data_IF_846978218503
#
_entry.id   IF_846978218503
#
_cell.length_a   1.000
_cell.length_b   1.000
_cell.length_c   1.000
_cell.angle_alpha   90.00
_cell.angle_beta   90.00
_cell.angle_gamma   90.00
#
_symmetry.space_group_name_H-M   'P 1'
#
loop_
_entity.id
_entity.type
_entity.pdbx_description
1 polymer ?
#
# COMPACT_ATOMS: atom_id res chain seq x y z
N UNK A 1 -16.34 43.74 13.28
CA UNK A 1 -16.68 41.97 13.45
C UNK A 1 -15.34 41.37 13.45
N UNK A 2 -14.68 41.07 15.15
CA UNK A 2 -13.50 40.43 15.00
C UNK A 2 -13.77 39.34 15.56
N UNK A 3 -12.90 38.08 14.63
CA UNK A 3 -13.44 36.94 14.79
C UNK A 3 -11.92 36.27 15.54
N UNK A 4 -12.20 35.98 16.97
CA UNK A 4 -11.17 35.31 18.02
C UNK A 4 -11.08 33.86 17.10
N UNK A 5 -9.67 33.94 16.69
CA UNK A 5 -9.46 32.09 16.41
C UNK A 5 -9.03 31.54 17.69
N UNK A 6 -9.93 30.37 17.85
CA UNK A 6 -9.37 29.50 19.12
C UNK A 6 -7.99 28.80 18.53
N UNK A 7 -7.21 28.61 19.69
CA UNK A 7 -6.27 27.61 19.25
C UNK A 7 -6.87 26.31 19.99
N UNK A 8 -6.18 25.31 19.07
CA UNK A 8 -6.19 23.55 19.20
C UNK A 8 -5.91 23.17 20.39
N UNK A 9 -6.51 22.70 21.22
CA UNK A 9 -6.39 21.85 22.67
C UNK A 9 -5.28 20.88 22.19
N UNK A 10 -4.63 20.98 22.88
CA UNK A 10 -3.06 19.62 23.12
C UNK A 10 -3.80 18.57 23.47
N UNK A 11 -3.48 17.33 23.53
CA UNK A 11 -3.92 16.10 23.43
C UNK A 11 -3.26 15.59 25.34
N UNK A 12 -4.20 15.47 25.91
CA UNK A 12 -3.12 14.85 27.31
C UNK A 12 -3.14 13.35 27.31
N UNK A 13 -1.77 13.04 27.33
CA UNK A 13 -1.00 11.28 27.50
C UNK A 13 -1.53 11.40 28.74
N UNK A 14 -1.77 10.33 29.06
CA UNK A 14 -2.40 10.00 31.24
C UNK A 14 -0.83 9.50 31.27
N UNK A 15 -0.42 10.02 32.36
CA UNK A 15 0.83 9.59 32.63
C UNK A 15 0.78 8.67 34.16
N UNK A 16 1.92 7.43 33.64
CA UNK A 16 1.44 6.41 34.26
C UNK A 16 1.82 6.09 35.77
N UNK A 17 0.36 6.03 36.39
CA UNK A 17 0.87 6.11 37.91
C UNK A 17 1.41 4.50 38.46
N UNK A 18 2.63 4.84 39.16
CA UNK A 18 2.99 3.92 39.87
C UNK A 18 2.33 3.47 40.63
N UNK A 19 1.23 1.74 40.74
CA UNK A 19 0.82 1.19 41.50
C UNK A 19 1.67 -0.44 42.46
N UNK A 20 2.18 0.37 43.44
CA UNK A 20 2.55 -0.56 44.28
C UNK A 20 2.10 -2.11 44.19
N UNK A 21 3.22 -3.04 43.94
CA UNK A 21 3.42 -4.44 44.40
C UNK A 21 3.01 -5.04 45.26
N UNK A 22 1.31 -5.65 45.58
CA UNK A 22 1.01 -6.39 46.52
C UNK A 22 1.36 -8.11 45.87
N UNK A 23 1.99 -8.74 46.05
CA UNK A 23 2.41 -10.15 45.74
C UNK A 23 1.33 -11.12 46.37
N UNK A 24 0.04 -11.07 46.05
CA UNK A 24 -0.93 -12.20 46.25
C UNK A 24 -0.48 -13.25 44.94
N UNK A 25 -0.32 -14.32 45.57
CA UNK A 25 0.25 -15.87 44.84
C UNK A 25 -1.39 -16.61 44.94
N UNK A 26 -1.84 -16.30 43.48
CA UNK A 26 -2.76 -16.86 42.97
C UNK A 26 -2.27 -17.88 42.16
N UNK A 27 -2.09 -19.23 42.50
CA UNK A 27 -2.06 -20.43 41.33
C UNK A 27 -2.65 -20.64 40.05
N UNK A 28 -2.45 -19.95 38.55
CA UNK A 28 -3.09 -20.33 37.55
C UNK A 28 -2.97 -21.76 37.19
N UNK A 29 -3.91 -22.77 37.31
CA UNK A 29 -3.84 -23.42 35.97
C UNK A 29 -3.53 -23.86 35.12
N UNK A 30 -2.47 -24.54 34.43
CA UNK A 30 -1.63 -24.79 33.58
C UNK A 30 -3.14 -24.97 32.32
N UNK A 31 -2.76 -24.52 31.09
CA UNK A 31 -3.62 -24.65 30.16
C UNK A 31 -3.48 -26.45 29.76
N UNK A 32 -4.43 -27.25 30.02
CA UNK A 32 -4.70 -28.67 29.25
C UNK A 32 -4.25 -28.77 28.01
N UNK A 33 -3.26 -29.48 27.62
CA UNK A 33 -3.09 -29.59 26.49
C UNK A 33 -4.43 -30.52 25.33
N UNK A 34 -4.86 -29.59 24.80
CA UNK A 34 -6.67 -30.44 23.64
C UNK A 34 -5.30 -31.28 22.68
N UNK A 35 -5.48 -32.38 22.17
CA UNK A 35 -4.58 -32.36 21.26
C UNK A 35 -5.83 -32.61 20.22
N UNK A 36 -6.06 -31.11 19.67
CA UNK A 36 -6.88 -31.40 18.01
C UNK A 36 -6.13 -31.60 16.56
N UNK A 37 -6.83 -32.75 16.04
CA UNK A 37 -5.58 -33.12 15.06
C UNK A 37 -5.74 -32.19 14.35
N UNK A 38 -4.26 -31.64 13.73
CA UNK A 38 -3.69 -31.68 12.53
C UNK A 38 -4.16 -31.25 11.02
N UNK A 39 -5.37 -31.20 10.67
CA UNK A 39 -5.91 -31.25 8.90
C UNK A 39 -4.43 -30.64 8.19
N UNK A 40 -4.01 -31.45 7.91
CA UNK A 40 -2.90 -31.14 6.87
C UNK A 40 -3.68 -30.65 5.48
N UNK A 41 -3.76 -29.06 5.29
CA UNK A 41 -4.59 -29.04 4.22
C UNK A 41 -3.62 -28.79 3.00
N UNK A 42 -3.15 -29.87 2.63
CA UNK A 42 -2.40 -29.36 1.80
C UNK A 42 -2.64 -28.24 0.50
N UNK A 43 -2.01 -27.21 1.00
CA UNK A 43 -1.97 -25.72 0.12
C UNK A 43 -0.91 -26.11 -0.45
N UNK A 44 -0.80 -26.50 -1.36
CA UNK A 44 0.34 -26.31 -2.62
C UNK A 44 -0.52 -24.69 -3.44
N UNK A 45 -0.46 -23.76 -3.27
CA UNK A 45 -0.49 -22.56 -2.97
C UNK A 45 -0.12 -22.49 -4.59
N UNK A 46 -1.33 -22.50 -5.45
CA UNK A 46 -0.47 -21.92 -6.94
C UNK A 46 1.13 -20.97 -7.10
N UNK A 47 1.94 -21.39 -7.04
CA UNK A 47 3.35 -19.79 -7.26
C UNK A 47 2.54 -20.00 -8.28
N UNK A 48 2.26 -18.46 -8.28
CA UNK A 48 2.02 -17.27 -9.03
C UNK A 48 3.68 -17.27 -10.19
N UNK A 49 3.26 -17.98 -10.93
CA UNK A 49 4.57 -17.69 -12.11
C UNK A 49 4.30 -16.34 -13.02
N UNK A 50 4.89 -15.56 -12.33
CA UNK A 50 4.36 -13.80 -13.41
C UNK A 50 4.82 -13.92 -14.86
N UNK A 51 5.52 -14.68 -15.44
CA UNK A 51 5.69 -14.48 -16.53
C UNK A 51 4.61 -15.96 -17.25
N UNK A 52 4.04 -16.80 -16.87
CA UNK A 52 2.72 -17.02 -17.52
C UNK A 52 1.67 -16.77 -17.84
N UNK A 53 1.23 -15.66 -17.58
CA UNK A 53 0.20 -15.18 -17.81
C UNK A 53 0.59 -13.17 -17.27
N UNK A 54 1.13 -13.07 -18.67
CA UNK A 54 1.05 -11.68 -18.66
C UNK A 54 0.61 -11.16 -20.02
N UNK A 55 -0.80 -10.26 -19.72
CA UNK A 55 -1.78 -9.90 -20.56
C UNK A 55 -0.50 -8.72 -21.37
N UNK A 56 -0.87 -8.99 -22.71
CA UNK A 56 0.54 -8.13 -23.33
C UNK A 56 -0.03 -6.63 -23.93
N UNK A 57 0.76 -5.85 -24.13
CA UNK A 57 0.34 -4.27 -24.42
C UNK A 57 -0.56 -4.35 -25.90
N UNK A 58 -0.34 -5.56 -26.26
CA UNK A 58 -2.05 -5.78 -27.39
C UNK A 58 -2.92 -5.87 -26.84
N UNK A 59 -2.87 -6.99 -25.48
CA UNK A 59 -4.45 -7.51 -25.42
C UNK A 59 -4.89 -5.85 -24.88
N UNK A 60 -4.20 -5.06 -24.16
CA UNK A 60 -4.59 -3.72 -23.41
C UNK A 60 -5.31 -2.69 -24.35
N UNK A 61 -4.54 -2.63 -25.68
CA UNK A 61 -4.72 -2.16 -27.22
C UNK A 61 -6.01 -2.04 -27.76
N UNK A 62 -6.51 -3.98 -27.89
CA UNK A 62 -7.90 -4.25 -27.93
C UNK A 62 -9.02 -3.96 -27.15
N UNK A 63 -8.41 -3.14 -25.73
CA UNK A 63 -9.46 -2.75 -24.72
C UNK A 63 -10.03 -0.99 -25.54
N UNK A 64 -11.70 -1.55 -25.65
CA UNK A 64 -12.27 -0.51 -26.34
C UNK A 64 -12.21 1.02 -25.38
N UNK A 65 -12.07 2.40 -25.42
CA UNK A 65 -12.22 3.29 -24.23
C UNK A 65 -13.72 3.48 -24.19
N UNK A 66 -14.33 3.12 -25.29
CA UNK A 66 -15.63 3.20 -24.26
C UNK A 66 -16.07 2.35 -23.26
N UNK A 67 -15.27 1.23 -22.97
CA UNK A 67 -15.24 -0.17 -22.26
C UNK A 67 -14.79 0.61 -20.62
N UNK A 68 -14.31 1.28 -20.75
CA UNK A 68 -13.77 1.88 -19.60
C UNK A 68 -15.44 2.95 -18.93
N UNK A 69 -15.39 2.52 -17.56
CA UNK A 69 -16.06 3.61 -16.06
C UNK A 69 -15.66 5.05 -15.90
N UNK A 70 -16.33 5.40 -17.06
CA UNK A 70 -16.12 7.09 -16.99
C UNK A 70 -16.04 7.71 -15.55
N UNK A 71 -14.93 8.71 -15.11
CA UNK A 71 -14.63 9.22 -14.00
C UNK A 71 -15.64 9.70 -13.23
N UNK A 72 -16.97 10.36 -13.90
CA UNK A 72 -18.26 10.50 -12.76
C UNK A 72 -19.28 9.62 -12.77
N UNK A 73 -18.80 8.15 -13.67
CA UNK A 73 -19.26 7.09 -13.04
C UNK A 73 -18.78 6.01 -11.80
N UNK A 74 -17.74 6.26 -11.95
CA UNK A 74 -17.03 5.96 -10.62
C UNK A 74 -17.21 6.79 -9.32
N UNK A 75 -17.68 7.78 -9.55
CA UNK A 75 -17.43 9.01 -8.19
C UNK A 75 -19.56 8.65 -8.05
N UNK A 76 -20.06 8.60 -8.96
CA UNK A 76 -21.35 8.13 -8.84
C UNK A 76 -21.62 6.37 -8.09
N UNK A 77 -20.57 5.93 -8.61
CA UNK A 77 -20.70 4.63 -7.30
C UNK A 77 -19.97 4.49 -6.50
N UNK A 78 -19.80 5.54 -5.67
CA UNK A 78 -19.51 5.98 -4.51
C UNK A 78 -20.62 6.08 -3.45
N UNK A 79 -21.54 6.54 -3.81
CA UNK A 79 -22.50 6.65 -3.00
C UNK A 79 -24.02 5.62 -3.13
N UNK A 80 -23.91 4.99 -4.18
CA UNK A 80 -24.55 3.89 -4.03
C UNK A 80 -25.20 2.59 -3.08
N UNK A 81 -26.21 2.30 -2.76
CA UNK A 81 -26.04 1.41 -1.43
C UNK A 81 -25.01 0.03 -1.88
N UNK A 82 -25.22 -0.41 -0.82
CA UNK A 82 -24.33 -1.77 -0.85
C UNK A 82 -25.01 -2.95 -1.46
N UNK A 83 -26.37 -3.47 -1.69
CA UNK A 83 -27.12 -4.21 -1.82
C UNK A 83 -27.16 -4.15 -3.53
N UNK A 84 -27.16 -2.70 -3.94
CA UNK A 84 -27.12 -2.20 -5.56
C UNK A 84 -25.59 -2.57 -6.08
N UNK A 85 -24.38 -2.14 -5.28
CA UNK A 85 -23.11 -3.01 -5.85
C UNK A 85 -22.96 -4.29 -5.47
N UNK A 86 -23.82 -4.74 -4.61
CA UNK A 86 -23.07 -6.56 -4.30
C UNK A 86 -24.18 -7.14 -5.85
N UNK A 87 -25.12 -6.49 -5.99
CA UNK A 87 -26.17 -7.05 -7.26
C UNK A 87 -25.96 -6.83 -9.08
N UNK A 88 -24.80 -5.68 -8.71
CA UNK A 88 -24.03 -5.59 -9.91
C UNK A 88 -22.78 -6.52 -9.97
N UNK A 89 -22.50 -7.13 -8.57
CA UNK A 89 -21.08 -7.72 -9.01
C UNK A 89 -21.65 -8.99 -9.08
N UNK A 90 -22.78 -9.40 -8.45
CA UNK A 90 -23.08 -11.09 -8.91
C UNK A 90 -23.60 -10.75 -10.63
N UNK A 91 -24.19 -9.78 -10.88
CA UNK A 91 -24.60 -10.08 -12.39
C UNK A 91 -22.45 -10.33 -13.08
N UNK A 92 -21.81 -9.75 -13.01
CA UNK A 92 -20.65 -10.10 -13.51
C UNK A 92 -19.81 -11.11 -13.50
N UNK A 93 -20.32 -11.90 -11.98
CA UNK A 93 -20.15 -13.16 -11.48
C UNK A 93 -20.71 -14.30 -12.43
N UNK A 94 -22.18 -14.23 -12.48
CA UNK A 94 -22.39 -14.95 -13.15
C UNK A 94 -22.68 -14.89 -14.80
N UNK A 95 -21.84 -13.94 -15.41
CA UNK A 95 -21.18 -13.86 -16.78
C UNK A 95 -20.06 -14.48 -16.64
N UNK A 96 -19.24 -13.91 -15.92
CA UNK A 96 -17.69 -14.72 -15.63
C UNK A 96 -18.06 -16.60 -15.37
N UNK A 97 -18.53 -17.03 -14.87
CA UNK A 97 -18.68 -18.13 -14.23
C UNK A 97 -19.44 -19.02 -14.99
N UNK A 98 -20.55 -18.29 -16.55
CA UNK A 98 -20.67 -18.64 -17.56
C UNK A 98 -19.46 -18.89 -19.46
N UNK A 99 -18.64 -18.36 -18.80
CA UNK A 99 -18.00 -18.61 -19.84
C UNK A 99 -17.06 -19.74 -20.21
N UNK A 100 -16.99 -20.62 -21.26
CA UNK A 100 -16.74 -22.00 -21.42
C UNK A 100 -15.34 -22.29 -21.05
N UNK A 101 -14.64 -21.36 -21.13
CA UNK A 101 -13.00 -21.94 -20.74
C UNK A 101 -12.39 -20.97 -19.64
N UNK A 102 -13.15 -21.41 -18.58
CA UNK A 102 -12.58 -21.21 -17.10
C UNK A 102 -11.36 -21.49 -16.88
N UNK A 103 -11.17 -22.55 -17.54
CA UNK A 103 -9.63 -23.31 -17.28
C UNK A 103 -8.40 -22.48 -17.76
N UNK A 104 -8.73 -21.64 -18.43
CA UNK A 104 -7.62 -20.48 -19.21
C UNK A 104 -7.79 -19.10 -18.21
N UNK A 105 -7.35 -18.81 -16.41
CA UNK A 105 -6.80 -18.27 -16.00
C UNK A 105 -7.68 -16.62 -15.60
N UNK A 106 -7.93 -16.02 -16.85
CA UNK A 106 -8.39 -14.60 -16.74
C UNK A 106 -9.23 -14.64 -16.48
N UNK A 107 -10.95 -14.71 -16.43
CA UNK A 107 -11.93 -15.02 -15.41
C UNK A 107 -12.27 -15.29 -14.27
N UNK A 108 -11.08 -16.28 -13.90
CA UNK A 108 -10.98 -16.49 -12.83
C UNK A 108 -10.22 -15.83 -11.42
N UNK A 109 -9.09 -15.05 -12.19
CA UNK A 109 -8.25 -13.68 -11.71
C UNK A 109 -9.57 -12.79 -11.21
N UNK A 110 -10.60 -12.13 -12.39
CA UNK A 110 -11.81 -11.45 -12.21
C UNK A 110 -12.36 -12.17 -10.55
N UNK A 111 -13.29 -13.29 -11.20
CA UNK A 111 -14.00 -13.96 -10.29
C UNK A 111 -13.15 -13.99 -8.57
N UNK A 112 -11.60 -14.15 -8.02
CA UNK A 112 -11.16 -14.13 -6.78
C UNK A 112 -10.86 -12.65 -6.79
N UNK A 113 -10.40 -11.55 -7.66
CA UNK A 113 -10.92 -10.36 -6.75
C UNK A 113 -12.53 -9.95 -6.11
N UNK A 114 -13.10 -10.84 -6.73
CA UNK A 114 -14.70 -10.21 -6.22
C UNK A 114 -14.88 -10.62 -4.96
N UNK A 115 -13.99 -11.97 -4.94
CA UNK A 115 -14.08 -12.86 -3.86
C UNK A 115 -13.16 -12.50 -2.77
N UNK A 116 -12.14 -11.01 -2.95
CA UNK A 116 -11.32 -10.74 -2.27
C UNK A 116 -11.94 -9.66 -0.98
N UNK A 117 -12.35 -10.11 0.37
CA UNK A 117 -12.34 -9.28 1.58
C UNK A 117 -12.05 -7.89 1.76
N UNK A 118 -10.50 -7.83 1.29
CA UNK A 118 -9.80 -6.60 1.78
C UNK A 118 -10.13 -5.78 0.14
N UNK A 119 -10.86 -6.05 -0.63
CA UNK A 119 -10.94 -4.67 -1.79
C UNK A 119 -12.16 -4.20 -1.62
N UNK A 120 -11.99 -2.52 -1.72
CA UNK A 120 -13.22 -2.29 -1.59
C UNK A 120 -14.68 -2.41 -2.30
N UNK A 121 -15.90 -2.58 -1.47
CA UNK A 121 -17.25 -2.73 -2.66
C UNK A 121 -17.15 -1.80 -3.84
N UNK A 122 -16.54 -0.09 -3.72
CA UNK A 122 -16.88 0.42 -4.79
C UNK A 122 -16.19 0.06 -6.13
N UNK A 123 -15.29 -0.30 -5.82
CA UNK A 123 -13.85 -0.89 -6.73
C UNK A 123 -14.47 -2.02 -7.59
N UNK A 124 -14.96 -2.81 -6.54
CA UNK A 124 -15.24 -4.29 -7.01
C UNK A 124 -16.40 -3.86 -7.90
N UNK A 125 -17.81 -2.82 -7.66
CA UNK A 125 -18.23 -2.38 -8.55
C UNK A 125 -18.11 -2.11 -10.14
N UNK A 126 -17.03 -1.19 -9.62
CA UNK A 126 -16.61 -0.44 -10.94
C UNK A 126 -16.21 -1.56 -11.98
N UNK A 127 -15.10 -2.35 -11.72
CA UNK A 127 -14.98 -3.53 -12.60
C UNK A 127 -16.55 -4.43 -12.93
N UNK A 128 -16.90 -4.62 -12.08
CA UNK A 128 -18.35 -5.59 -12.90
C UNK A 128 -19.03 -4.70 -13.88
N UNK A 129 -19.12 -3.16 -13.50
CA UNK A 129 -20.02 -2.71 -14.95
C UNK A 129 -19.12 -2.71 -15.85
N UNK A 130 -17.57 -2.92 -15.87
CA UNK A 130 -17.35 -2.76 -16.97
C UNK A 130 -17.26 -4.44 -17.69
N UNK A 131 -17.13 -5.21 -16.75
CA UNK A 131 -17.44 -7.05 -17.55
C UNK A 131 -18.67 -6.55 -18.36
N UNK A 132 -19.97 -6.44 -17.36
CA UNK A 132 -20.83 -6.28 -17.76
C UNK A 132 -21.50 -5.65 -19.06
N UNK A 133 -20.74 -4.50 -19.30
CA UNK A 133 -20.44 -3.39 -20.08
C UNK A 133 -19.68 -3.97 -21.67
N UNK A 134 -18.66 -4.65 -21.71
CA UNK A 134 -18.11 -5.22 -22.35
C UNK A 134 -19.03 -6.64 -22.64
N UNK A 135 -19.62 -7.40 -21.96
CA UNK A 135 -20.27 -8.63 -22.46
C UNK A 135 -21.34 -8.12 -23.21
N UNK A 136 -22.10 -6.90 -23.06
CA UNK A 136 -23.57 -6.27 -23.98
C UNK A 136 -23.74 -5.96 -24.89
N UNK A 137 -22.12 -6.04 -25.90
CA UNK A 137 -21.90 -5.88 -27.34
C UNK A 137 -22.12 -7.15 -28.22
N UNK A 138 -21.99 -7.19 -29.39
CA UNK A 138 -21.72 -7.73 -30.50
C UNK A 138 -21.34 -9.46 -29.98
N UNK A 139 -21.86 -10.57 -30.35
CA UNK A 139 -21.38 -11.87 -29.88
C UNK A 139 -19.81 -12.31 -30.07
N UNK A 140 -20.18 -11.63 -31.29
CA UNK A 140 -18.19 -11.67 -32.00
C UNK A 140 -17.26 -11.18 -31.13
N UNK A 141 -16.18 -11.64 -30.30
CA UNK A 141 -15.34 -10.81 -29.18
C UNK A 141 -16.42 -10.73 -27.93
N UNK A 142 -16.92 -10.91 -27.89
CA UNK A 142 -17.62 -10.84 -26.33
C UNK A 142 -16.71 -11.17 -25.06
N UNK A 143 -16.25 -12.85 -25.56
CA UNK A 143 -15.18 -13.10 -24.17
C UNK A 143 -13.75 -12.15 -24.59
N UNK A 144 -13.44 -11.98 -25.73
CA UNK A 144 -11.94 -10.91 -25.74
C UNK A 144 -12.28 -9.93 -24.95
N UNK A 145 -13.69 -9.09 -25.51
CA UNK A 145 -13.42 -7.72 -24.39
C UNK A 145 -13.65 -8.00 -22.96
N UNK A 146 -14.17 -9.10 -22.57
CA UNK A 146 -14.53 -9.38 -21.14
C UNK A 146 -12.91 -9.48 -20.65
N UNK A 147 -12.09 -10.50 -21.09
CA UNK A 147 -10.84 -11.07 -20.77
C UNK A 147 -9.83 -9.47 -20.84
N UNK A 148 -10.31 -8.68 -21.76
CA UNK A 148 -9.21 -6.87 -21.76
C UNK A 148 -9.47 -6.68 -20.59
N UNK A 149 -10.48 -6.73 -19.81
CA UNK A 149 -10.87 -5.73 -18.70
C UNK A 149 -9.96 -5.91 -17.61
N UNK A 150 -9.80 -7.33 -17.27
CA UNK A 150 -8.78 -8.01 -16.98
C UNK A 150 -7.13 -7.74 -16.82
N UNK A 151 -7.32 -7.95 -18.47
CA UNK A 151 -5.87 -7.18 -18.94
C UNK A 151 -5.53 -5.95 -18.68
N UNK A 152 -6.39 -4.58 -18.70
CA UNK A 152 -6.09 -3.63 -18.49
C UNK A 152 -6.06 -3.12 -17.05
N UNK A 153 -6.27 -4.03 -16.31
CA UNK A 153 -5.93 -3.79 -14.94
C UNK A 153 -4.30 -4.29 -14.47
N UNK A 154 -4.19 -5.60 -15.26
CA UNK A 154 -3.30 -6.36 -14.86
C UNK A 154 -1.92 -5.48 -15.38
N UNK A 155 -1.88 -5.15 -16.80
CA UNK A 155 -1.25 -4.51 -17.25
C UNK A 155 -0.58 -3.25 -16.60
N UNK A 156 -1.46 -2.40 -16.24
CA UNK A 156 -1.53 -1.08 -15.67
C UNK A 156 -1.35 -0.45 -14.12
N UNK A 157 -1.64 -1.59 -13.19
CA UNK A 157 -1.55 -1.68 -12.36
C UNK A 157 -0.67 -2.65 -12.05
N UNK A 158 -1.31 -3.81 -11.52
CA UNK A 158 -0.79 -4.82 -11.03
C UNK A 158 0.59 -5.79 -11.08
N UNK A 159 0.89 -5.81 -12.52
CA UNK A 159 2.00 -6.20 -13.10
C UNK A 159 2.97 -5.02 -12.83
N UNK A 160 2.67 -3.64 -12.80
CA UNK A 160 3.63 -2.73 -12.73
C UNK A 160 4.24 -2.92 -11.28
N UNK A 161 3.29 -3.29 -10.25
CA UNK A 161 3.27 -3.18 -8.44
C UNK A 161 3.80 -4.73 -8.27
N UNK A 162 3.87 -6.16 -9.30
CA UNK A 162 4.69 -7.10 -9.15
C UNK A 162 5.80 -6.63 -9.61
N UNK A 163 6.10 -6.48 -11.05
CA UNK A 163 7.78 -6.28 -11.16
C UNK A 163 8.28 -5.02 -10.43
N UNK A 164 7.95 -3.97 -10.07
CA UNK A 164 7.91 -2.81 -9.46
C UNK A 164 8.07 -2.43 -7.89
N UNK A 165 7.09 -2.93 -7.54
CA UNK A 165 6.56 -3.19 -6.49
C UNK A 165 8.03 -3.19 -5.08
N UNK A 166 8.65 -4.07 -5.74
CA UNK A 166 10.51 -3.90 -4.78
C UNK A 166 10.92 -2.55 -4.57
N UNK A 167 10.35 -1.58 -6.11
CA UNK A 167 10.44 -0.65 -6.09
C UNK A 167 9.91 0.70 -5.50
N UNK A 168 9.31 0.54 -4.19
CA UNK A 168 8.75 1.25 -3.45
C UNK A 168 10.00 2.48 -2.80
N UNK A 169 10.77 2.00 -2.99
CA UNK A 169 12.06 3.27 -2.38
C UNK A 169 12.27 3.87 -4.32
N UNK A 170 12.60 5.28 -4.11
CA UNK A 170 13.31 6.48 -4.67
C UNK A 170 14.78 5.51 -3.79
N UNK A 171 16.23 5.34 -4.71
CA UNK A 171 17.09 5.01 -4.12
C UNK A 171 17.60 4.60 -2.73
N UNK A 172 17.81 3.69 -2.26
CA UNK A 172 17.77 3.84 -0.64
C UNK A 172 18.56 4.61 0.26
N UNK A 173 17.71 5.05 1.63
CA UNK A 173 18.32 6.05 2.07
C UNK A 173 20.07 6.65 1.81
N UNK A 174 20.69 7.51 1.60
CA UNK A 174 22.29 7.17 1.39
C UNK A 174 22.63 6.75 2.34
N UNK A 175 23.81 5.72 2.85
CA UNK A 175 24.84 5.95 3.84
C UNK A 175 25.38 6.44 3.94
N UNK A 176 25.50 7.86 4.40
CA UNK A 176 25.96 9.25 4.66
C UNK A 176 27.32 8.47 5.56
N UNK A 177 28.20 7.87 4.82
CA UNK A 177 29.96 7.75 5.54
C UNK A 177 30.39 8.85 6.60
N UNK A 178 30.05 8.94 7.30
CA UNK A 178 30.60 9.96 8.36
C UNK A 178 32.02 10.87 7.87
N UNK A 179 32.72 10.03 7.11
CA UNK A 179 34.17 10.37 6.40
C UNK A 179 34.33 11.27 4.60
N UNK A 180 33.22 11.10 4.23
CA UNK A 180 32.87 11.50 3.16
C UNK A 180 32.86 12.89 2.89
N UNK A 181 33.59 13.66 2.14
CA UNK A 181 33.26 15.23 1.95
C UNK A 181 31.90 14.90 0.72
N UNK A 182 30.58 16.29 1.31
CA UNK A 182 29.31 16.29 0.59
C UNK A 182 29.69 16.53 -0.81
N UNK A 183 29.77 15.55 -1.57
CA UNK A 183 29.64 15.29 -3.01
C UNK A 183 28.47 16.34 -3.48
N UNK A 184 28.56 17.04 -4.72
CA UNK A 184 27.55 17.59 -5.22
C UNK A 184 26.77 16.22 -5.66
N UNK A 185 25.11 16.88 -4.72
CA UNK A 185 24.64 15.81 -4.69
C UNK A 185 23.03 16.22 -6.13
N UNK A 186 22.97 15.46 -6.68
CA UNK A 186 21.93 15.77 -7.70
C UNK A 186 20.63 16.38 -6.95
N UNK A 187 19.92 17.64 -7.59
CA UNK A 187 18.83 17.92 -6.79
C UNK A 187 17.35 16.52 -6.79
N UNK A 188 17.41 15.86 -7.76
CA UNK A 188 16.54 14.74 -7.67
C UNK A 188 16.87 13.92 -6.37
N UNK A 189 18.26 13.91 -6.28
CA UNK A 189 18.90 13.30 -5.31
C UNK A 189 18.83 13.85 -3.69
N UNK A 190 18.43 15.07 -3.52
CA UNK A 190 18.51 15.80 -2.42
C UNK A 190 17.21 15.72 -1.86
N UNK A 191 15.85 15.54 -3.24
CA UNK A 191 14.70 16.03 -2.89
C UNK A 191 14.56 14.68 -2.22
N UNK A 192 14.77 13.28 -2.93
CA UNK A 192 14.63 11.86 -2.08
C UNK A 192 15.60 12.43 -0.59
N UNK A 193 16.33 12.69 -0.49
CA UNK A 193 17.17 12.77 1.22
C UNK A 193 16.04 13.50 2.07
N UNK A 194 15.74 14.34 1.61
CA UNK A 194 14.52 15.05 1.99
C UNK A 194 13.28 14.35 2.37
N UNK A 195 12.86 13.79 1.28
CA UNK A 195 11.72 12.67 1.19
C UNK A 195 11.71 11.85 2.47
N UNK A 196 12.89 10.77 2.45
CA UNK A 196 13.36 9.88 3.88
C UNK A 196 13.99 10.65 5.27
N UNK A 197 14.06 11.84 5.19
CA UNK A 197 14.57 12.39 6.00
C UNK A 197 12.64 13.06 6.96
N UNK A 198 12.21 14.19 6.59
CA UNK A 198 11.14 14.17 7.25
C UNK A 198 10.14 13.01 7.02
N UNK A 199 10.02 11.73 6.56
CA UNK A 199 9.42 10.89 6.90
C UNK A 199 9.37 10.12 7.97
N UNK A 200 10.64 10.36 8.29
CA UNK A 200 11.85 9.24 9.75
C UNK A 200 11.33 10.30 10.65
N UNK A 201 11.27 11.78 10.69
CA UNK A 201 10.64 12.42 11.25
C UNK A 201 9.08 12.38 12.06
N UNK A 202 8.71 12.72 11.02
CA UNK A 202 6.76 12.32 10.98
C UNK A 202 6.38 10.78 11.88
N UNK A 203 7.56 9.86 11.55
CA UNK A 203 7.84 8.42 12.13
C UNK A 203 8.35 8.33 13.14
N UNK A 204 9.16 9.50 13.88
CA UNK A 204 9.70 9.90 15.13
C UNK A 204 10.88 8.67 15.47
N UNK A 205 11.21 8.45 14.50
CA UNK A 205 12.44 7.75 13.71
C UNK A 205 12.47 6.62 14.55
N UNK A 206 11.12 5.93 13.69
CA UNK A 206 11.24 4.03 14.29
C UNK A 206 10.35 3.46 13.05
N UNK A 207 10.86 2.70 12.80
CA UNK A 207 9.84 1.50 12.09
C UNK A 207 8.49 1.27 12.54
N UNK A 208 7.44 1.66 11.65
CA UNK A 208 5.71 1.88 12.12
C UNK A 208 5.45 0.15 12.51
N UNK A 209 6.28 -0.89 12.37
CA UNK A 209 5.40 -2.06 12.38
C UNK A 209 6.10 -2.59 13.69
N UNK A 210 6.71 -2.33 14.09
CA UNK A 210 7.93 -2.65 15.37
C UNK A 210 7.75 -1.73 16.55
N UNK A 211 8.19 -0.35 16.01
CA UNK A 211 8.69 0.49 17.06
C UNK A 211 10.01 0.75 17.26
N UNK A 212 10.60 -0.01 16.44
CA UNK A 212 12.18 -0.08 16.48
C UNK A 212 12.93 1.16 16.40
N UNK A 213 14.25 1.71 16.55
CA UNK A 213 14.67 3.27 16.33
C UNK A 213 15.70 2.62 15.12
N UNK A 214 15.57 3.49 14.46
CA UNK A 214 15.91 3.90 12.90
C UNK A 214 17.60 3.83 13.12
N UNK A 215 18.49 3.17 12.95
CA UNK A 215 19.73 3.45 13.54
C UNK A 215 20.83 4.21 12.23
N UNK A 216 20.61 4.20 10.91
CA UNK A 216 20.71 5.49 10.09
C UNK A 216 20.72 6.79 10.28
N UNK A 217 19.38 6.85 11.20
CA UNK A 217 18.80 8.17 11.56
C UNK A 217 19.23 8.64 12.85
N UNK A 218 19.71 7.91 14.02
CA UNK A 218 20.14 8.12 14.85
C UNK A 218 21.41 8.25 14.20
N UNK A 219 22.49 7.45 13.33
CA UNK A 219 23.91 7.77 13.66
C UNK A 219 23.82 9.38 12.57
N UNK A 220 23.24 9.63 11.63
CA UNK A 220 23.08 11.05 11.08
C UNK A 220 23.03 11.94 12.05
N UNK A 221 22.33 12.19 13.13
CA UNK A 221 21.66 13.16 14.03
C UNK A 221 22.52 12.96 15.49
N UNK A 222 22.69 12.19 15.55
CA UNK A 222 24.29 12.49 16.91
C UNK A 222 25.18 12.89 16.29
N UNK A 223 25.40 12.85 14.94
CA UNK A 223 26.80 13.26 14.16
C UNK A 223 26.64 15.21 14.47
N UNK A 224 25.37 15.68 14.83
CA UNK A 224 25.37 17.39 15.16
C UNK A 224 25.51 17.61 16.25
N UNK A 225 26.02 18.63 16.36
CA UNK A 225 26.23 19.22 18.00
C UNK A 225 24.84 19.12 18.75
N UNK A 226 23.62 19.57 18.13
CA UNK A 226 22.70 19.67 18.80
C UNK A 226 21.56 17.86 18.73
N UNK A 227 22.28 16.83 18.10
CA UNK A 227 21.74 15.59 17.84
C UNK A 227 21.19 15.46 19.11
N UNK A 228 21.60 14.66 19.99
CA UNK A 228 21.22 13.93 20.95
C UNK A 228 19.70 14.80 21.90
N UNK A 229 19.61 15.87 21.83
CA UNK A 229 18.54 16.85 22.34
C UNK A 229 17.07 16.71 21.29
N UNK A 230 17.73 17.16 19.99
CA UNK A 230 16.67 16.45 18.78
C UNK A 230 16.15 14.93 19.22
N UNK A 231 17.08 13.89 18.89
CA UNK A 231 16.48 12.51 19.22
C UNK A 231 15.86 12.78 20.62
N UNK A 232 16.13 12.95 21.76
CA UNK A 232 15.12 12.91 23.09
C UNK A 232 13.99 13.80 22.48
N UNK A 233 13.77 14.55 22.44
CA UNK A 233 12.61 15.67 21.48
C UNK A 233 11.73 14.98 20.46
N UNK A 234 12.55 14.05 19.58
CA UNK A 234 11.53 13.07 18.45
C UNK A 234 11.29 11.89 18.88
N UNK A 235 11.64 11.20 19.14
CA UNK A 235 11.84 9.71 19.45
C UNK A 235 11.10 9.41 21.14
N UNK A 236 11.40 10.27 21.76
CA UNK A 236 10.85 10.50 23.52
C UNK A 236 12.23 9.45 24.11
N UNK A 237 13.84 9.25 23.38
CA UNK A 237 14.39 8.77 23.90
C UNK A 237 15.59 9.17 24.07
N UNK A 238 16.40 9.11 25.46
CA UNK A 238 17.76 9.82 25.56
C UNK A 238 18.77 8.48 25.07
N UNK A 239 19.65 8.88 24.36
CA UNK A 239 20.39 7.97 23.90
C UNK A 239 21.59 8.12 24.32
N UNK A 240 22.02 8.93 25.18
CA UNK A 240 23.58 8.95 26.11
C UNK A 240 23.81 8.47 27.01
N UNK A 241 22.57 8.04 27.45
CA UNK A 241 22.14 7.00 28.99
C UNK A 241 21.98 5.69 28.71
N UNK A 242 21.72 5.06 27.15
CA UNK A 242 21.00 3.84 27.31
C UNK A 242 21.61 3.19 26.30
N UNK A 243 21.63 2.25 26.44
CA UNK A 243 21.82 0.81 24.80
C UNK A 243 20.76 0.71 24.19
N UNK A 244 20.00 1.65 23.03
CA UNK A 244 19.35 1.23 22.50
C UNK A 244 18.95 0.57 21.08
N UNK A 245 18.14 -0.56 21.31
CA UNK A 245 17.91 -1.14 20.35
C UNK A 245 17.59 -0.66 19.11
N UNK A 246 18.57 -0.66 17.73
CA UNK A 246 17.72 0.16 16.62
C UNK A 246 18.43 -0.59 15.62
N UNK A 247 17.93 -0.60 14.44
CA UNK A 247 17.54 -1.30 13.12
C UNK A 247 18.02 -0.23 11.95
N UNK A 248 18.18 -0.86 11.09
CA UNK A 248 19.03 -0.31 9.66
C UNK A 248 17.01 -0.08 9.58
N UNK A 249 16.18 1.12 8.79
CA UNK A 249 15.53 1.61 8.27
C UNK A 249 15.59 2.41 6.76
N UNK A 250 13.99 2.39 5.86
CA UNK A 250 14.03 2.70 4.56
C UNK A 250 12.57 3.46 4.82
N UNK A 251 12.35 4.35 3.78
CA UNK A 251 11.39 5.04 3.15
C UNK A 251 10.75 4.10 2.60
N UNK A 252 9.48 3.74 2.50
CA UNK A 252 8.81 3.35 1.67
C UNK A 252 7.49 3.91 1.05
N UNK A 253 7.29 4.11 -0.32
CA UNK A 253 6.18 4.57 -0.40
C UNK A 253 5.02 3.84 -0.54
N UNK A 254 3.65 3.70 -0.57
CA UNK A 254 2.31 3.33 0.28
C UNK A 254 2.25 2.96 -1.68
N UNK A 255 2.26 3.70 -2.45
CA UNK A 255 1.63 3.76 -3.64
C UNK A 255 3.19 3.99 -4.02
N UNK A 256 3.32 2.90 -4.99
CA UNK A 256 4.84 3.13 -5.62
C UNK A 256 4.93 4.70 -5.99
N UNK A 257 6.42 4.84 -5.96
CA UNK A 257 7.18 6.26 -6.11
C UNK A 257 7.05 6.01 -8.18
N UNK A 258 7.29 4.99 -9.02
CA UNK A 258 7.31 5.03 -10.37
C UNK A 258 5.15 5.36 -11.05
N UNK A 259 4.66 5.07 -10.37
CA UNK A 259 3.27 5.66 -10.68
C UNK A 259 3.47 7.09 -11.07
N UNK A 260 3.97 8.07 -9.89
CA UNK A 260 3.86 9.43 -10.45
C UNK A 260 5.10 9.78 -10.53
N UNK A 261 5.97 9.28 -10.79
CA UNK A 261 7.47 9.77 -11.22
C UNK A 261 7.66 9.88 -13.01
N UNK A 262 7.19 11.13 -13.32
CA UNK A 262 7.04 11.10 -14.79
C UNK A 262 8.31 11.12 -14.92
N UNK A 263 9.57 9.87 -15.23
CA UNK A 263 11.14 9.71 -15.79
C UNK A 263 10.51 10.20 -17.48
N UNK A 264 11.98 10.68 -17.73
CA UNK A 264 11.19 11.58 -19.69
C UNK A 264 10.94 10.26 -20.55
N UNK A 265 11.27 8.99 -19.92
CA UNK A 265 10.90 7.38 -20.50
C UNK A 265 9.47 6.86 -20.71
N UNK A 266 8.86 7.79 -19.36
CA UNK A 266 7.11 7.57 -19.39
C UNK A 266 6.35 8.54 -19.71
N UNK A 267 5.55 8.49 -20.58
CA UNK A 267 4.61 9.59 -21.09
C UNK A 267 3.59 9.72 -20.47
N UNK A 268 3.31 10.90 -20.32
CA UNK A 268 2.03 11.58 -19.34
C UNK A 268 0.61 11.00 -19.71
N UNK A 269 0.96 10.10 -20.77
CA UNK A 269 -0.64 9.59 -21.14
C UNK A 269 -0.48 7.88 -20.38
N UNK A 270 0.88 7.20 -20.09
CA UNK A 270 1.08 6.13 -19.38
C UNK A 270 0.61 6.46 -17.84
N UNK A 271 0.95 7.41 -17.22
CA UNK A 271 1.09 8.18 -16.51
C UNK A 271 -0.23 8.28 -15.95
N UNK A 272 -1.22 8.87 -16.80
CA UNK A 272 -2.58 9.30 -16.62
C UNK A 272 -3.30 7.96 -16.58
N UNK A 273 -2.95 6.92 -17.68
CA UNK A 273 -3.75 5.58 -17.97
C UNK A 273 -3.62 4.87 -16.05
N UNK A 274 -2.54 5.15 -16.01
CA UNK A 274 -2.05 3.62 -14.63
C UNK A 274 -2.94 4.63 -13.53
N UNK A 275 -2.61 5.71 -13.27
CA UNK A 275 -3.62 6.76 -12.56
C UNK A 275 -5.16 6.18 -13.00
N UNK A 276 -5.57 6.89 -13.90
CA UNK A 276 -6.83 5.81 -13.72
C UNK A 276 -7.47 4.45 -13.55
N UNK A 277 -6.59 3.82 -13.77
CA UNK A 277 -6.77 2.06 -13.47
C UNK A 277 -6.61 1.94 -12.05
N UNK A 278 -5.96 2.99 -11.20
CA UNK A 278 -5.98 2.46 -9.92
C UNK A 278 -7.37 3.47 -9.48
N UNK A 279 -7.60 4.38 -9.53
CA UNK A 279 -8.78 5.13 -9.17
C UNK A 279 -10.14 4.29 -9.47
N UNK A 280 -9.65 3.57 -10.59
CA UNK A 280 -11.31 2.33 -10.64
C UNK A 280 -11.53 1.76 -9.69
N UNK A 281 -10.04 0.75 -9.28
CA UNK A 281 -9.95 -0.03 -7.91
C UNK A 281 -10.24 0.56 -6.54
N UNK A 282 -9.17 1.85 -6.58
CA UNK A 282 -9.96 2.15 -5.16
C UNK A 282 -10.30 4.01 -5.49
N UNK A 283 -11.60 4.32 -5.71
CA UNK A 283 -11.96 5.39 -6.38
C UNK A 283 -11.76 6.41 -5.06
N UNK A 284 -11.61 6.21 -3.60
CA UNK A 284 -11.84 7.13 -2.91
C UNK A 284 -10.49 7.71 -2.73
N UNK A 285 -9.47 7.32 -3.60
CA UNK A 285 -7.69 8.02 -3.48
C UNK A 285 -7.57 9.39 -4.61
N UNK A 286 -8.85 9.25 -5.35
CA UNK A 286 -9.16 10.34 -5.95
C UNK A 286 -9.23 12.02 -5.70
N UNK A 287 -9.90 11.76 -4.35
CA UNK A 287 -10.10 12.96 -3.66
C UNK A 287 -8.75 13.55 -2.55
N UNK A 288 -7.83 12.51 -2.43
CA UNK A 288 -6.78 12.34 -1.60
C UNK A 288 -5.82 12.54 -2.25
N UNK A 289 -5.28 12.14 -3.29
CA UNK A 289 -3.90 11.47 -3.66
C UNK A 289 -4.17 11.60 -5.63
N UNK A 290 -3.20 12.47 -5.72
CA UNK A 290 -3.12 12.68 -7.31
C UNK A 290 -1.29 12.63 -7.74
N UNK A 291 -1.06 12.37 -8.95
CA UNK A 291 0.20 11.92 -9.51
C UNK A 291 1.58 12.77 -8.80
N UNK A 292 0.94 14.21 -8.89
CA UNK A 292 1.53 15.14 -8.21
C UNK A 292 1.98 14.87 -6.82
N UNK A 293 1.19 14.05 -6.15
CA UNK A 293 0.83 13.91 -4.34
C UNK A 293 2.35 12.61 -3.90
N UNK A 294 3.34 12.61 -5.36
CA UNK A 294 3.60 11.32 -5.03
C UNK A 294 4.67 10.94 -3.55
N UNK A 295 5.82 11.67 -3.41
CA UNK A 295 6.45 12.13 -2.23
C UNK A 295 6.37 12.96 -1.46
N UNK A 296 4.80 13.32 -1.29
CA UNK A 296 3.54 13.32 -0.25
C UNK A 296 4.27 12.42 0.92
N UNK A 297 4.28 12.97 2.02
CA UNK A 297 4.73 12.03 3.50
C UNK A 297 2.75 11.61 3.68
N UNK A 298 2.32 11.54 3.32
CA UNK A 298 0.73 10.77 3.15
C UNK A 298 1.06 9.85 3.16
N UNK A 299 1.99 9.40 1.54
CA UNK A 299 2.38 8.16 0.86
C UNK A 299 3.59 7.46 1.44
N UNK A 300 4.32 8.09 2.44
CA UNK A 300 4.96 7.06 3.32
C UNK A 300 5.07 6.69 4.35
N UNK A 301 6.05 5.41 4.58
CA UNK A 301 6.15 5.07 5.93
C UNK A 301 7.49 4.18 5.97
N UNK A 302 8.23 4.55 7.17
CA UNK A 302 9.51 4.06 8.01
C UNK A 302 9.20 2.33 7.92
N UNK A 303 10.22 1.98 7.12
CA UNK A 303 10.46 0.65 7.76
C UNK A 303 11.62 -0.23 8.00
N UNK A 304 11.70 -0.80 8.57
CA UNK A 304 13.00 -1.94 8.56
C UNK A 304 13.30 -2.00 7.15
N UNK A 305 14.55 -2.51 6.54
CA UNK A 305 15.21 -3.55 5.69
C UNK A 305 14.48 -4.42 5.04
N UNK A 306 13.90 -5.27 6.27
CA UNK A 306 13.18 -6.25 6.12
C UNK A 306 11.50 -6.12 5.44
N UNK A 307 11.12 -5.84 6.27
CA UNK A 307 9.99 -5.05 5.96
C UNK A 307 9.29 -4.03 4.65
N UNK A 308 10.64 -3.84 4.81
CA UNK A 308 10.34 -2.82 3.46
C UNK A 308 10.47 -3.79 2.18
N UNK A 309 11.49 -4.65 2.25
CA UNK A 309 11.47 -5.51 1.26
C UNK A 309 10.29 -6.76 0.96
N UNK A 310 9.87 -7.13 2.42
CA UNK A 310 8.62 -8.24 2.05
C UNK A 310 7.15 -6.94 2.14
N UNK A 311 7.28 -5.75 1.86
CA UNK A 311 5.89 -5.09 1.39
C UNK A 311 6.37 -4.44 -0.04
N UNK A 312 7.16 -4.60 0.04
CA UNK A 312 7.47 -4.21 -1.76
C UNK A 312 7.56 -5.14 -2.28
N UNK A 313 7.40 -6.55 -2.29
CA UNK A 313 7.03 -7.54 -2.60
C UNK A 313 5.69 -7.97 -2.79
N UNK A 314 4.74 -7.31 -2.01
CA UNK A 314 3.39 -7.46 -1.55
C UNK A 314 3.23 -8.83 -0.67
N UNK A 315 4.09 -9.56 0.27
CA UNK A 315 3.78 -10.35 0.75
C UNK A 315 3.41 -9.41 2.06
N UNK A 316 3.50 -8.26 2.93
CA UNK A 316 3.01 -7.80 3.83
C UNK A 316 2.45 -6.44 3.43
N UNK A 317 0.88 -6.57 4.10
CA UNK A 317 0.21 -5.37 3.65
C UNK A 317 0.17 -4.75 5.34
N UNK A 318 -0.45 -3.75 5.23
CA UNK A 318 -1.22 -2.77 6.25
C UNK A 318 -2.53 -2.67 6.94
N UNK A 319 -3.14 -3.19 7.27
CA UNK A 319 -4.65 -3.00 8.03
C UNK A 319 -4.32 -1.56 9.03
N UNK A 320 -4.77 -0.77 8.74
CA UNK A 320 -5.86 0.41 9.72
C UNK A 320 -6.18 -0.36 10.69
N UNK A 321 -5.37 0.02 12.09
CA UNK A 321 -6.90 -0.38 13.38
C UNK A 321 -7.70 1.03 13.75
N UNK A 322 -6.82 1.55 14.65
CA UNK A 322 -7.30 2.91 14.92
C UNK A 322 -6.16 3.87 15.15
N UNK A 323 -6.10 5.98 14.89
CA UNK A 323 -5.58 6.67 14.95
C UNK A 323 -4.46 6.56 13.94
N UNK A 324 -3.11 5.94 14.20
CA UNK A 324 -1.10 6.49 13.55
C UNK A 324 -1.37 5.28 13.65
N UNK A 325 -2.01 3.99 14.36
CA UNK A 325 -1.78 2.22 14.46
C UNK A 325 -2.02 1.35 13.04
N UNK A 326 -1.00 1.08 12.62
CA UNK A 326 -1.23 0.00 11.54
C UNK A 326 -0.71 -1.47 12.29
N UNK A 327 -1.18 -2.54 11.58
CA UNK A 327 -0.84 -3.83 12.29
C UNK A 327 -0.32 -4.70 10.61
N UNK A 328 0.75 -5.32 10.57
CA UNK A 328 1.33 -6.16 9.15
C UNK A 328 0.58 -6.94 9.62
N UNK A 329 0.14 -7.21 7.51
CA UNK A 329 -0.64 -8.51 7.41
C UNK A 329 0.39 -9.11 6.25
N UNK A 330 0.62 -10.28 6.89
CA UNK A 330 1.19 -11.23 5.82
C UNK A 330 0.42 -11.91 4.73
N UNK A 331 0.67 -11.76 3.34
CA UNK A 331 -0.01 -12.45 2.77
C UNK A 331 -0.06 -13.52 1.79
#
# INVERSE_FOLDING_TARGET
MTATVASPLRPHYPTPTATEDHQSHTEIPQPQKTNRPETKQDTKGLRYNPQDVLATEEDCQQFHPSDLISAQDMLNNLTLPNDVKLAAIQSARNILEAMDNLKDSRACRLLHYFDNDGLCLTGKKNIADMVVKAHKGNEQGREKRVCAVEAYFWYNVLHLLSENGGKTSTPPTPRLRPSEPPRAVSEEHQAKLDFAQRLAERDRIRDQFTGTLSRNMLSQKIARPDGPANILKLAGVDIVNFKVSASSTEAAHIIPHFLGSCTASVSERVRKRNWDALYTLFPSLRDWFGPEQIDSLCNGITLRIEHHAEFGSLRLALRHMYDDIYEPVFL
#
